data_IF_490605169164
#
_entry.id   IF_490605169164
#
_cell.length_a   1.000
_cell.length_b   1.000
_cell.length_c   1.000
_cell.angle_alpha   90.00
_cell.angle_beta   90.00
_cell.angle_gamma   90.00
#
_symmetry.space_group_name_H-M   'P 1'
#
loop_
_entity.id
_entity.type
_entity.pdbx_description
1 polymer ?
#
# COMPACT_ATOMS: atom_id res chain seq x y z
N UNK A 1 44.71 4.56 -24.58
CA UNK A 1 44.18 4.94 -25.60
C UNK A 1 42.83 5.73 -25.63
N UNK A 2 42.31 6.29 -26.86
CA UNK A 2 41.20 7.77 -26.38
C UNK A 2 39.76 6.25 -26.37
N UNK A 3 38.55 6.87 -25.91
CA UNK A 3 37.57 6.27 -26.14
C UNK A 3 36.97 6.34 -27.20
N UNK A 4 37.56 7.66 -28.33
CA UNK A 4 36.63 7.46 -29.50
C UNK A 4 37.87 6.62 -30.46
N UNK A 5 38.79 6.53 -29.46
CA UNK A 5 39.62 5.25 -30.64
C UNK A 5 38.92 3.65 -30.58
N UNK A 6 38.55 3.63 -29.46
CA UNK A 6 37.70 2.20 -28.98
C UNK A 6 36.14 2.28 -29.30
N UNK A 7 35.51 3.30 -29.36
CA UNK A 7 34.37 3.35 -29.56
C UNK A 7 34.29 2.84 -31.49
N UNK A 8 35.30 3.57 -32.15
CA UNK A 8 35.25 2.72 -33.36
C UNK A 8 35.75 1.61 -33.89
N UNK A 9 36.32 1.33 -33.22
CA UNK A 9 37.26 -0.55 -33.11
C UNK A 9 35.76 -1.37 -32.70
N UNK A 10 34.89 -1.00 -31.71
CA UNK A 10 33.75 -1.72 -31.54
C UNK A 10 32.65 -1.13 -32.36
N UNK A 11 32.53 -0.50 -33.47
CA UNK A 11 31.80 -0.34 -34.22
C UNK A 11 32.10 -0.95 -35.57
N UNK A 12 33.60 -1.10 -35.68
CA UNK A 12 33.55 -1.70 -37.25
C UNK A 12 33.48 -3.43 -37.22
N UNK A 13 33.29 -3.52 -35.80
CA UNK A 13 33.29 -5.66 -35.64
C UNK A 13 31.85 -5.67 -35.33
N UNK A 14 31.00 -4.75 -35.55
CA UNK A 14 28.90 -4.72 -36.01
C UNK A 14 28.54 -5.39 -34.14
N UNK A 15 29.48 -5.00 -33.11
CA UNK A 15 28.97 -5.15 -31.85
C UNK A 15 28.65 -4.04 -31.55
N UNK A 16 27.27 -3.89 -30.65
CA UNK A 16 27.02 -2.50 -29.87
C UNK A 16 28.19 -2.45 -28.99
N UNK A 17 27.89 -1.11 -29.06
CA UNK A 17 28.68 -0.49 -27.46
C UNK A 17 28.91 -1.15 -26.33
N UNK A 18 29.46 -1.69 -26.41
CA UNK A 18 29.79 -2.61 -24.82
C UNK A 18 29.72 -1.75 -23.35
N UNK A 19 28.65 -1.10 -22.95
CA UNK A 19 28.34 -0.11 -21.92
C UNK A 19 28.05 -1.18 -20.72
N UNK A 20 29.14 -1.06 -20.14
CA UNK A 20 28.73 -1.47 -18.48
C UNK A 20 27.46 -0.96 -17.75
N UNK A 21 26.72 -1.34 -17.31
CA UNK A 21 25.26 -1.18 -16.67
C UNK A 21 25.81 0.80 -15.63
N UNK A 22 26.87 0.27 -15.34
CA UNK A 22 27.29 1.47 -14.29
C UNK A 22 27.46 2.54 -15.09
N UNK A 23 28.19 2.67 -16.32
CA UNK A 23 28.42 4.08 -17.59
C UNK A 23 27.47 4.02 -17.76
N UNK A 24 26.41 3.32 -18.25
CA UNK A 24 24.71 4.05 -18.43
C UNK A 24 24.16 4.34 -16.88
N UNK A 25 24.03 4.02 -16.13
CA UNK A 25 23.49 4.61 -14.97
C UNK A 25 24.35 6.14 -14.66
N UNK A 26 25.90 5.91 -14.69
CA UNK A 26 26.36 7.10 -14.28
C UNK A 26 26.13 8.33 -15.55
N UNK A 27 25.51 7.70 -16.79
CA UNK A 27 25.44 8.81 -17.96
C UNK A 27 24.18 9.39 -17.69
N UNK A 28 23.06 8.66 -17.21
CA UNK A 28 21.73 9.01 -17.22
C UNK A 28 21.72 9.53 -16.04
N UNK A 29 22.60 9.41 -15.00
CA UNK A 29 22.48 10.35 -13.27
C UNK A 29 22.91 12.52 -14.24
N UNK A 30 24.00 12.01 -15.12
CA UNK A 30 24.63 13.39 -15.21
C UNK A 30 23.23 14.04 -16.32
N UNK A 31 23.28 13.29 -17.25
CA UNK A 31 21.94 14.06 -18.28
C UNK A 31 20.88 14.44 -17.70
N UNK A 32 20.24 13.45 -16.86
CA UNK A 32 19.08 14.34 -15.77
C UNK A 32 19.45 15.65 -14.77
N UNK A 33 20.95 15.41 -14.34
CA UNK A 33 20.89 16.63 -13.80
C UNK A 33 21.29 17.79 -13.73
N UNK A 34 21.80 17.96 -15.54
CA UNK A 34 21.75 18.93 -16.33
C UNK A 34 21.05 19.12 -17.23
N UNK A 35 19.94 18.57 -17.03
CA UNK A 35 18.12 19.00 -17.55
C UNK A 35 17.50 19.48 -16.45
N UNK A 36 17.99 19.18 -15.16
CA UNK A 36 17.35 19.91 -13.67
C UNK A 36 18.16 20.77 -13.82
N UNK A 37 19.43 21.38 -13.87
CA UNK A 37 20.11 22.63 -14.04
C UNK A 37 19.26 23.56 -15.20
N UNK A 38 19.39 23.02 -16.32
CA UNK A 38 18.68 23.78 -17.43
C UNK A 38 17.30 24.26 -17.07
N UNK A 39 16.17 23.60 -16.43
CA UNK A 39 15.18 23.59 -15.84
C UNK A 39 15.06 25.13 -15.25
N UNK A 40 15.93 24.94 -14.20
CA UNK A 40 16.60 25.59 -13.37
C UNK A 40 17.06 26.89 -13.58
N UNK A 41 17.47 27.28 -14.07
CA UNK A 41 18.26 28.44 -14.85
C UNK A 41 17.10 29.01 -16.01
N UNK A 42 16.26 28.04 -16.24
CA UNK A 42 15.38 28.55 -16.86
C UNK A 42 14.10 29.01 -16.22
N UNK A 43 13.82 28.64 -14.99
CA UNK A 43 12.40 28.51 -14.68
C UNK A 43 13.13 30.30 -14.23
N UNK A 44 14.42 30.58 -13.25
CA UNK A 44 14.69 31.53 -12.79
C UNK A 44 14.58 31.53 -11.66
N UNK A 45 13.59 33.06 -11.72
CA UNK A 45 12.91 33.97 -10.36
C UNK A 45 10.82 33.78 -10.79
N UNK A 46 10.87 33.76 -11.98
CA UNK A 46 9.26 33.81 -12.69
C UNK A 46 8.65 32.52 -12.15
N UNK A 47 7.30 33.15 -11.76
CA UNK A 47 6.53 31.97 -11.11
C UNK A 47 6.32 30.59 -11.94
N UNK A 48 6.26 30.83 -13.45
CA UNK A 48 6.45 29.66 -14.37
C UNK A 48 7.32 29.88 -15.43
N UNK A 49 6.81 28.88 -15.88
CA UNK A 49 8.43 29.03 -17.33
C UNK A 49 7.87 29.86 -18.28
N UNK A 50 7.04 30.43 -18.59
CA UNK A 50 6.51 31.70 -19.45
C UNK A 50 5.77 33.01 -18.83
N UNK A 51 6.85 33.34 -17.65
CA UNK A 51 6.20 34.34 -16.58
C UNK A 51 4.70 34.05 -15.14
N UNK A 52 3.83 35.22 -15.37
CA UNK A 52 2.94 34.90 -14.08
C UNK A 52 1.96 33.93 -14.46
N UNK A 53 1.70 33.54 -15.77
CA UNK A 53 0.65 32.47 -16.22
C UNK A 53 1.22 31.13 -16.17
N UNK A 54 -0.03 30.07 -15.55
CA UNK A 54 0.62 28.45 -15.64
C UNK A 54 0.71 28.36 -17.44
N UNK A 55 1.32 27.69 -17.84
CA UNK A 55 1.21 26.58 -19.46
C UNK A 55 1.39 25.16 -19.14
N UNK A 56 1.23 25.23 -20.61
CA UNK A 56 1.81 23.30 -20.86
C UNK A 56 2.76 23.10 -20.40
N UNK A 57 4.26 23.94 -20.67
CA UNK A 57 4.93 23.53 -20.09
C UNK A 57 5.48 23.13 -18.59
N UNK A 58 4.82 23.99 -17.94
CA UNK A 58 4.71 23.95 -16.35
C UNK A 58 4.54 22.64 -15.89
N UNK A 59 2.82 22.09 -16.52
CA UNK A 59 2.43 20.86 -16.33
C UNK A 59 3.16 19.97 -16.66
N UNK A 60 3.23 19.90 -17.62
CA UNK A 60 4.59 18.93 -18.42
C UNK A 60 5.53 18.90 -17.29
N UNK A 61 6.29 19.32 -16.89
CA UNK A 61 7.76 19.40 -16.69
C UNK A 61 7.22 18.99 -15.10
N UNK A 62 6.10 19.52 -14.36
CA UNK A 62 5.47 19.12 -13.16
C UNK A 62 5.02 17.63 -13.00
N UNK A 63 4.31 17.03 -14.20
CA UNK A 63 4.44 15.43 -13.96
C UNK A 63 5.58 14.81 -14.02
N UNK A 64 6.43 15.30 -14.03
CA UNK A 64 8.32 14.56 -14.10
C UNK A 64 8.78 14.75 -12.59
N UNK A 65 8.83 16.12 -11.85
CA UNK A 65 9.52 16.58 -10.63
C UNK A 65 8.49 16.30 -9.29
N UNK A 66 7.39 16.62 -9.54
CA UNK A 66 6.59 15.95 -8.85
C UNK A 66 6.68 14.79 -7.85
N UNK A 67 6.67 13.75 -8.79
CA UNK A 67 6.76 12.40 -7.99
C UNK A 67 8.62 12.33 -8.11
N UNK A 68 9.54 12.72 -8.64
CA UNK A 68 10.70 12.59 -8.30
C UNK A 68 11.28 13.65 -6.87
N UNK A 69 10.66 14.68 -6.32
CA UNK A 69 10.56 15.13 -5.18
C UNK A 69 10.47 14.92 -4.20
N UNK A 70 8.48 13.99 -4.53
CA UNK A 70 7.60 13.42 -3.46
C UNK A 70 8.17 12.69 -2.73
N UNK A 71 8.08 11.60 -3.90
CA UNK A 71 8.29 9.89 -3.41
C UNK A 71 9.60 9.30 -2.72
N UNK A 72 9.64 8.87 -1.53
CA UNK A 72 10.27 8.09 -1.21
C UNK A 72 11.56 7.27 -1.96
N UNK A 73 12.44 7.32 -2.34
CA UNK A 73 13.25 6.47 -3.07
C UNK A 73 14.15 5.30 -2.47
N UNK A 74 15.13 4.52 -2.71
CA UNK A 74 15.98 3.57 -2.19
C UNK A 74 17.35 3.95 -3.13
N UNK A 75 17.37 4.61 -3.76
CA UNK A 75 18.35 5.64 -4.34
C UNK A 75 18.07 7.27 -4.88
N UNK A 76 18.97 7.92 -3.75
CA UNK A 76 18.05 9.76 -3.71
C UNK A 76 18.84 10.31 -4.54
N UNK A 77 20.32 9.95 -5.12
CA UNK A 77 20.82 11.15 -5.81
C UNK A 77 20.41 12.19 -6.82
N UNK A 78 19.44 12.22 -7.38
CA UNK A 78 18.90 12.27 -8.21
C UNK A 78 17.79 14.23 -7.56
N UNK A 79 17.24 13.23 -6.65
CA UNK A 79 16.53 13.89 -5.66
C UNK A 79 16.99 14.81 -5.00
N UNK A 80 17.84 14.02 -3.91
CA UNK A 80 19.17 15.41 -3.62
C UNK A 80 19.51 17.17 -4.10
N UNK A 81 19.92 16.19 -6.07
CA UNK A 81 20.03 17.32 -6.50
C UNK A 81 18.82 18.26 -6.83
N UNK A 82 17.92 17.48 -7.12
CA UNK A 82 16.56 18.84 -7.40
C UNK A 82 16.16 19.25 -5.88
N UNK A 83 16.30 18.69 -4.70
CA UNK A 83 15.89 19.61 -3.39
C UNK A 83 16.88 20.82 -3.28
N UNK A 84 18.34 20.60 -3.74
CA UNK A 84 19.14 22.36 -4.25
C UNK A 84 18.51 22.89 -4.79
N UNK A 85 17.48 22.78 -6.18
CA UNK A 85 17.20 23.46 -7.05
C UNK A 85 15.62 24.17 -6.28
N UNK A 86 16.04 25.13 -5.38
CA UNK A 86 14.97 25.99 -4.62
C UNK A 86 13.54 26.52 -5.17
N UNK A 87 13.43 26.82 -6.58
CA UNK A 87 13.35 27.23 -8.00
C UNK A 87 11.90 26.47 -7.82
N UNK A 88 12.59 25.02 -8.23
CA UNK A 88 11.94 24.07 -9.25
C UNK A 88 10.77 23.31 -7.85
N UNK A 89 11.54 23.25 -6.71
CA UNK A 89 10.58 22.44 -5.50
C UNK A 89 9.96 23.57 -5.26
N UNK A 90 9.75 25.19 -5.26
CA UNK A 90 8.48 26.03 -5.41
C UNK A 90 7.82 25.77 -6.73
N UNK A 91 8.20 25.77 -7.55
CA UNK A 91 7.16 25.72 -8.78
C UNK A 91 6.31 24.13 -8.85
N UNK A 92 6.88 23.30 -7.91
CA UNK A 92 6.01 22.03 -7.89
C UNK A 92 5.16 22.24 -6.79
N UNK A 93 5.57 22.77 -5.39
CA UNK A 93 4.54 23.14 -4.30
C UNK A 93 3.31 24.23 -4.57
N UNK A 94 3.94 25.49 -5.11
CA UNK A 94 3.33 26.49 -5.94
C UNK A 94 1.61 25.31 -6.94
N UNK A 95 2.36 24.73 -7.29
CA UNK A 95 1.03 24.05 -8.45
C UNK A 95 1.01 22.59 -7.45
N UNK A 96 0.85 22.01 -6.51
CA UNK A 96 0.47 21.50 -5.96
C UNK A 96 -0.72 22.04 -4.72
N UNK A 97 -0.16 23.26 -4.47
CA UNK A 97 -1.24 24.37 -3.25
C UNK A 97 -2.30 24.73 -4.08
N UNK A 98 -1.89 25.11 -5.00
CA UNK A 98 -2.65 26.00 -6.12
C UNK A 98 -3.98 24.91 -7.24
N UNK A 99 -3.76 23.50 -7.33
CA UNK A 99 -4.46 22.86 -8.20
C UNK A 99 -4.64 21.46 -7.75
N UNK A 100 -4.06 21.26 -6.65
CA UNK A 100 -4.21 19.31 -6.19
C UNK A 100 -4.36 19.96 -4.57
N UNK A 101 -4.69 20.94 -4.23
CA UNK A 101 -5.32 20.98 -2.76
C UNK A 101 -6.88 20.77 -2.67
N UNK A 102 -7.44 19.57 -2.78
CA UNK A 102 -9.00 19.50 -2.01
C UNK A 102 -8.66 20.19 -1.13
N UNK A 103 -10.08 20.64 -0.41
CA UNK A 103 -10.17 20.64 1.46
C UNK A 103 -9.62 20.02 2.02
N UNK A 104 -9.54 20.16 3.31
CA UNK A 104 -9.50 19.75 4.80
C UNK A 104 -10.84 18.22 4.45
N UNK A 105 -10.58 17.42 4.48
CA UNK A 105 -11.28 15.77 3.93
C UNK A 105 -10.52 16.00 2.43
N UNK A 106 -9.55 15.12 1.80
CA UNK A 106 -9.10 14.70 0.70
C UNK A 106 -10.38 14.18 -0.57
N UNK A 107 -11.41 14.78 -0.09
CA UNK A 107 -12.84 13.54 -0.90
C UNK A 107 -13.52 14.12 -1.89
N UNK A 108 -13.67 13.76 -2.66
CA UNK A 108 -14.48 14.48 -3.60
C UNK A 108 -15.75 14.14 -3.69
N UNK A 109 -17.43 14.99 -3.45
CA UNK A 109 -18.47 14.21 -2.89
C UNK A 109 -18.59 13.11 -3.55
N UNK A 110 -18.59 12.76 -4.70
CA UNK A 110 -19.00 11.56 -4.70
C UNK A 110 -18.12 10.26 -3.97
N UNK A 111 -16.95 10.74 -3.46
CA UNK A 111 -15.87 9.52 -2.53
C UNK A 111 -16.80 9.37 -1.37
N UNK A 112 -17.40 10.96 -0.96
CA UNK A 112 -18.15 10.95 0.73
C UNK A 112 -19.56 10.23 0.38
N UNK A 113 -20.13 10.35 -0.38
CA UNK A 113 -21.47 9.62 -1.08
C UNK A 113 -20.89 8.20 -0.74
N UNK A 114 -19.94 7.76 -1.27
CA UNK A 114 -19.07 6.61 -1.09
C UNK A 114 -18.89 5.76 0.14
N UNK A 115 -18.21 6.99 0.91
CA UNK A 115 -17.92 5.86 2.23
C UNK A 115 -18.65 5.98 3.44
N UNK A 116 -20.09 7.27 3.19
CA UNK A 116 -21.32 7.24 3.72
C UNK A 116 -22.35 6.33 3.26
N UNK A 117 -22.17 5.91 2.16
CA UNK A 117 -22.95 4.47 1.89
C UNK A 117 -22.04 3.19 2.18
N UNK A 118 -21.29 2.79 2.57
CA UNK A 118 -20.57 1.93 3.00
C UNK A 118 -20.60 1.86 4.22
N UNK A 119 -20.69 2.70 5.55
CA UNK A 119 -21.19 3.03 6.60
C UNK A 119 -22.30 2.75 6.23
N UNK A 120 -23.31 3.00 6.05
CA UNK A 120 -24.86 2.88 6.04
C UNK A 120 -25.12 1.56 6.02
N UNK A 121 -24.50 0.54 5.18
CA UNK A 121 -23.98 -0.92 4.62
C UNK A 121 -23.85 -1.68 5.59
N UNK A 122 -22.63 -1.36 6.53
CA UNK A 122 -22.10 -1.70 7.76
C UNK A 122 -22.83 -1.69 8.79
N UNK A 123 -23.13 -0.27 9.08
CA UNK A 123 -24.52 -0.31 10.36
C UNK A 123 -25.87 -1.48 10.10
N UNK A 124 -26.24 -1.56 8.86
CA UNK A 124 -27.53 -2.17 8.80
C UNK A 124 -26.97 -4.30 8.20
N UNK A 125 -25.58 -4.42 7.87
CA UNK A 125 -25.34 -5.54 8.27
C UNK A 125 -25.03 -5.87 10.34
N UNK A 126 -24.35 -4.99 11.04
CA UNK A 126 -24.51 -5.25 12.22
C UNK A 126 -25.88 -5.16 12.73
N UNK A 127 -26.75 -4.41 12.47
CA UNK A 127 -28.25 -4.48 13.28
C UNK A 127 -28.79 -5.60 12.41
N UNK A 128 -28.53 -6.32 11.41
CA UNK A 128 -29.26 -7.65 11.16
C UNK A 128 -28.34 -8.91 11.47
N UNK A 129 -27.49 -8.56 12.40
CA UNK A 129 -26.68 -9.83 13.17
C UNK A 129 -27.41 -9.86 14.25
N UNK A 130 -27.43 -8.76 15.24
CA UNK A 130 -28.22 -8.55 16.14
C UNK A 130 -29.42 -8.91 16.21
N UNK A 131 -30.01 -8.91 15.42
CA UNK A 131 -31.59 -9.61 15.27
C UNK A 131 -31.36 -10.94 14.78
N UNK A 132 -30.61 -11.26 14.30
CA UNK A 132 -30.68 -12.64 14.05
C UNK A 132 -29.63 -14.11 15.37
N UNK A 133 -29.35 -12.76 16.24
CA UNK A 133 -28.83 -13.44 17.79
C UNK A 133 -29.84 -13.43 18.53
N UNK A 134 -30.65 -12.47 18.65
CA UNK A 134 -31.73 -12.69 19.61
C UNK A 134 -32.97 -13.06 19.53
N UNK A 135 -33.18 -13.46 18.04
CA UNK A 135 -33.85 -14.57 17.58
C UNK A 135 -33.51 -15.84 17.94
N UNK A 136 -32.37 -16.40 17.63
CA UNK A 136 -31.55 -17.53 18.36
C UNK A 136 -32.06 -17.90 19.81
N UNK A 137 -31.76 -16.85 20.54
CA UNK A 137 -31.90 -16.57 22.33
C UNK A 137 -33.25 -16.80 21.96
N UNK A 138 -34.78 -16.32 21.95
CA UNK A 138 -35.69 -16.68 21.94
C UNK A 138 -36.05 -18.45 21.38
N UNK A 139 -35.57 -19.02 20.56
CA UNK A 139 -35.70 -20.09 20.13
C UNK A 139 -35.45 -21.15 20.99
N UNK A 140 -34.42 -20.75 21.46
CA UNK A 140 -33.75 -21.43 22.90
C UNK A 140 -33.91 -21.39 23.62
N UNK A 141 -35.01 -20.02 24.40
CA UNK A 141 -35.50 -20.00 25.28
C UNK A 141 -37.08 -20.77 25.00
N UNK A 142 -37.48 -20.56 24.21
CA UNK A 142 -38.75 -21.51 23.36
C UNK A 142 -38.83 -22.85 23.75
N UNK A 143 -37.69 -23.35 23.43
CA UNK A 143 -37.21 -24.89 23.31
C UNK A 143 -37.35 -25.67 24.36
N UNK A 144 -38.05 -26.55 24.59
CA UNK A 144 -38.74 -27.65 25.81
C UNK A 144 -37.96 -28.30 26.59
N UNK A 145 -37.92 -27.74 27.98
CA UNK A 145 -36.80 -28.74 28.38
C UNK A 145 -37.04 -30.07 28.62
N UNK A 146 -35.85 -30.38 28.60
CA UNK A 146 -35.58 -32.74 28.63
C UNK A 146 -35.50 -32.51 30.45
N UNK A 147 -36.91 -33.22 30.69
CA UNK A 147 -36.72 -34.03 32.01
C UNK A 147 -35.68 -34.64 32.61
N UNK A 148 -35.37 -34.23 33.40
CA UNK A 148 -34.13 -35.20 34.33
C UNK A 148 -33.98 -36.35 34.34
N UNK A 149 -33.65 -37.07 33.17
CA UNK A 149 -33.52 -38.81 33.47
C UNK A 149 -32.75 -39.13 34.39
N UNK A 150 -33.21 -40.05 35.15
CA UNK A 150 -33.31 -40.55 36.60
C UNK A 150 -32.49 -41.62 36.29
N UNK A 151 -30.91 -41.92 36.62
CA UNK A 151 -29.97 -42.89 36.99
C UNK A 151 -30.84 -43.41 37.86
N UNK A 152 -30.47 -45.23 37.77
CA UNK A 152 -31.07 -45.75 39.29
C UNK A 152 -29.22 -45.68 40.21
N UNK A 153 -29.60 -45.61 41.37
CA UNK A 153 -29.02 -45.62 42.54
C UNK A 153 -28.93 -47.04 42.89
N UNK A 154 -27.70 -47.73 43.01
CA UNK A 154 -27.56 -48.56 43.46
C UNK A 154 -27.10 -48.71 45.02
N UNK A 155 -27.71 -49.40 45.80
CA UNK A 155 -27.58 -49.94 47.12
C UNK A 155 -26.58 -51.07 47.15
N UNK A 156 -25.32 -50.50 47.52
CA UNK A 156 -24.59 -51.58 48.43
C UNK A 156 -24.42 -51.70 49.71
N UNK A 157 -24.66 -52.92 49.83
CA UNK A 157 -24.95 -53.87 50.91
C UNK A 157 -24.43 -54.66 51.36
N UNK A 158 -23.65 -55.55 51.94
CA UNK A 158 -22.50 -56.70 52.19
C UNK A 158 -22.92 -58.14 52.31
N UNK A 159 -22.22 -59.24 52.34
CA UNK A 159 -21.66 -60.54 52.21
C UNK A 159 -23.08 -61.27 52.30
N UNK A 160 -22.61 -62.69 52.65
CA UNK A 160 -21.34 -63.74 52.61
C UNK A 160 -20.95 -64.18 51.33
N UNK A 161 -21.04 -65.49 50.55
CA UNK A 161 -20.42 -66.37 51.04
C UNK A 161 -19.89 -67.04 50.16
N UNK A 162 -19.68 -68.72 50.00
CA UNK A 162 -18.69 -69.80 49.55
C UNK A 162 -19.52 -70.25 47.91
N UNK A 163 -18.41 -70.31 47.21
CA UNK A 163 -18.48 -71.69 46.47
C UNK A 163 -17.54 -71.43 44.97
N UNK A 164 -15.69 -71.65 45.21
CA UNK A 164 -15.21 -72.70 44.61
C UNK A 164 -14.70 -72.63 43.23
N UNK A 165 -13.43 -73.08 42.78
CA UNK A 165 -12.82 -73.41 41.23
C UNK A 165 -12.15 -72.76 41.02
N UNK A 166 -11.09 -72.65 40.36
CA UNK A 166 -9.94 -73.03 39.32
C UNK A 166 -10.63 -72.22 37.51
N UNK A 167 -10.26 -72.06 36.88
CA UNK A 167 -8.80 -71.56 36.28
C UNK A 167 -8.60 -70.16 35.49
N UNK A 168 -7.31 -69.36 35.42
CA UNK A 168 -6.27 -69.75 34.83
C UNK A 168 -6.93 -69.94 33.09
N UNK A 169 -6.63 -69.30 32.15
CA UNK A 169 -5.55 -68.17 32.24
C UNK A 169 -5.57 -67.47 30.50
N UNK A 170 -5.21 -66.63 30.59
CA UNK A 170 -4.78 -65.34 29.21
C UNK A 170 -3.57 -66.52 28.38
N UNK A 171 -2.67 -65.61 27.43
CA UNK A 171 -2.84 -64.65 26.97
C UNK A 171 -4.05 -64.08 25.65
#
# INVERSE_FOLDING_TARGET
MSRGALNRILLTRGEPPLYHVNEVEAKIYRDAKECLNLLSNRLGTSQFFFGDTPSTLDAYVFGFLAPLYKVHFPKVHLQEHLKQLSNLCRLCDDILNSYFRHGPVGISPAGQEMIDANLQKLTQLVNKESNLIEKMDDNLRQSPQLLPRKLPTLKLTPAEEESNSFQRLSP
#
